data_IF_155365140024
#
_entry.id   IF_155365140024
#
_cell.length_a   1.000
_cell.length_b   1.000
_cell.length_c   1.000
_cell.angle_alpha   90.00
_cell.angle_beta   90.00
_cell.angle_gamma   90.00
#
_symmetry.space_group_name_H-M   'P 1'
#
loop_
_entity.id
_entity.type
_entity.pdbx_description
1 polymer ?
#
# COMPACT_ATOMS: atom_id res chain seq x y z
N UNK A 1 0.63 15.08 -41.96
CA UNK A 1 1.60 14.26 -40.49
C UNK A 1 1.62 14.78 -39.64
N UNK A 2 0.69 14.68 -38.32
CA UNK A 2 0.46 15.27 -37.67
C UNK A 2 2.02 14.62 -36.89
N UNK A 3 2.91 15.25 -35.95
CA UNK A 3 3.60 14.63 -35.06
C UNK A 3 3.00 13.43 -34.09
N UNK A 4 3.26 12.28 -34.29
CA UNK A 4 2.63 12.08 -32.99
C UNK A 4 3.40 12.06 -31.89
N UNK A 5 3.73 12.85 -30.54
CA UNK A 5 4.07 13.42 -30.11
C UNK A 5 3.86 12.02 -28.67
N UNK A 6 4.94 11.20 -28.64
CA UNK A 6 5.07 9.62 -27.94
C UNK A 6 4.67 10.47 -26.35
N UNK A 7 3.65 9.95 -25.78
CA UNK A 7 3.17 9.77 -25.00
C UNK A 7 4.19 9.85 -23.61
N UNK A 8 4.64 11.08 -22.87
CA UNK A 8 5.54 10.33 -22.07
C UNK A 8 5.76 9.27 -20.60
N UNK A 9 4.07 8.44 -20.49
CA UNK A 9 3.71 7.72 -19.92
C UNK A 9 4.07 6.23 -20.86
N UNK A 10 4.23 6.29 -22.13
CA UNK A 10 4.43 5.08 -22.72
C UNK A 10 5.74 4.24 -22.30
N UNK A 11 7.05 5.06 -21.82
CA UNK A 11 8.01 4.31 -21.80
C UNK A 11 7.88 3.42 -20.13
N UNK A 12 6.80 3.49 -19.76
CA UNK A 12 6.55 3.52 -18.45
C UNK A 12 5.24 2.27 -18.19
N UNK A 13 4.79 2.14 -19.37
CA UNK A 13 3.57 1.00 -19.50
C UNK A 13 3.94 -0.31 -18.45
N UNK A 14 4.89 -1.09 -19.11
CA UNK A 14 5.40 -2.37 -18.42
C UNK A 14 5.66 -2.43 -17.01
N UNK A 15 6.52 -1.43 -16.78
CA UNK A 15 6.45 -0.55 -15.32
C UNK A 15 5.02 -0.87 -14.42
N UNK A 16 4.32 -0.04 -14.80
CA UNK A 16 3.23 0.37 -14.33
C UNK A 16 2.39 -1.20 -14.00
N UNK A 17 1.97 -1.74 -15.29
CA UNK A 17 1.77 -2.88 -15.29
C UNK A 17 2.07 -4.17 -14.13
N UNK A 18 3.51 -4.06 -14.08
CA UNK A 18 3.84 -5.02 -13.60
C UNK A 18 3.60 -4.56 -11.61
N UNK A 19 3.65 -3.30 -11.44
CA UNK A 19 3.31 -2.68 -9.98
C UNK A 19 2.24 -3.11 -9.81
N UNK A 20 0.89 -2.59 -10.74
CA UNK A 20 -0.54 -2.91 -10.65
C UNK A 20 -1.03 -4.36 -10.27
N UNK A 21 -0.32 -5.27 -11.10
CA UNK A 21 -0.77 -6.60 -11.45
C UNK A 21 -0.28 -7.20 -9.64
N UNK A 22 0.67 -6.72 -9.68
CA UNK A 22 1.56 -7.09 -7.99
C UNK A 22 0.67 -6.99 -6.88
N UNK A 23 -0.05 -5.17 -6.87
CA UNK A 23 -0.81 -4.80 -6.19
C UNK A 23 -1.77 -5.20 -5.95
N UNK A 24 -2.23 -5.72 -7.09
CA UNK A 24 -3.94 -6.63 -7.27
C UNK A 24 -3.75 -7.87 -6.49
N UNK A 25 -2.59 -8.46 -6.71
CA UNK A 25 -2.50 -10.14 -6.77
C UNK A 25 -2.62 -9.95 -4.97
N UNK A 26 -1.52 -9.20 -4.05
CA UNK A 26 -1.48 -9.14 -2.68
C UNK A 26 -2.39 -8.37 -2.31
N UNK A 27 -3.43 -7.76 -2.77
CA UNK A 27 -4.77 -7.08 -1.99
C UNK A 27 -5.80 -8.33 -1.96
N UNK A 28 -5.64 -9.26 -2.74
CA UNK A 28 -6.04 -10.20 -2.60
C UNK A 28 -6.11 -11.24 -1.53
N UNK A 29 -4.75 -11.14 -1.61
CA UNK A 29 -3.94 -12.85 -0.83
C UNK A 29 -4.05 -12.11 0.90
N UNK A 30 -4.35 -10.63 1.14
CA UNK A 30 -4.46 -9.87 2.44
C UNK A 30 -6.21 -10.21 2.65
N UNK A 31 -7.20 -10.77 1.56
CA UNK A 31 -8.48 -11.03 2.53
C UNK A 31 -8.76 -12.65 2.55
N UNK A 32 -7.53 -13.58 2.41
CA UNK A 32 -7.33 -15.03 2.10
C UNK A 32 -6.52 -14.80 3.94
N UNK A 33 -5.67 -13.65 4.37
CA UNK A 33 -4.90 -13.35 5.59
C UNK A 33 -5.92 -14.01 6.61
N UNK A 34 -7.04 -12.28 6.33
CA UNK A 34 -7.49 -12.30 7.45
C UNK A 34 -8.72 -13.34 7.59
N UNK A 35 -8.99 -14.25 6.79
CA UNK A 35 -10.31 -15.08 6.40
C UNK A 35 -9.42 -16.17 7.47
N UNK A 36 -8.12 -16.76 7.16
CA UNK A 36 -7.73 -17.90 8.23
C UNK A 36 -7.05 -17.47 9.26
N UNK A 37 -6.88 -15.68 9.76
CA UNK A 37 -6.66 -15.56 10.76
C UNK A 37 -7.78 -15.38 11.75
N UNK A 38 -8.97 -15.41 11.47
CA UNK A 38 -10.03 -15.63 12.11
C UNK A 38 -10.64 -16.68 12.02
N UNK A 39 -10.73 -17.61 11.23
CA UNK A 39 -10.67 -19.22 11.92
C UNK A 39 -9.65 -19.47 12.77
N UNK A 40 -8.46 -19.58 12.86
CA UNK A 40 -7.71 -19.77 13.68
C UNK A 40 -7.82 -18.85 15.17
N UNK A 41 -9.08 -17.89 15.28
CA UNK A 41 -9.06 -16.91 16.04
C UNK A 41 -8.19 -16.67 16.68
N UNK A 42 -6.89 -16.68 16.18
CA UNK A 42 -5.50 -15.66 16.11
C UNK A 42 -5.61 -14.48 16.28
N UNK A 43 -6.74 -13.63 15.10
CA UNK A 43 -7.02 -12.34 15.31
C UNK A 43 -8.13 -11.86 16.03
N UNK A 44 -7.49 -11.31 17.28
CA UNK A 44 -8.21 -10.28 18.30
C UNK A 44 -8.80 -9.00 17.29
N UNK A 45 -9.27 -8.14 18.25
CA UNK A 45 -9.87 -7.13 17.76
C UNK A 45 -9.02 -5.73 17.67
N UNK A 46 -7.72 -5.72 17.71
CA UNK A 46 -6.67 -4.94 17.31
C UNK A 46 -6.46 -5.31 15.97
N UNK A 47 -6.56 -6.53 15.46
CA UNK A 47 -6.26 -6.89 14.15
C UNK A 47 -6.51 -5.94 13.30
N UNK A 48 -7.76 -5.15 13.20
CA UNK A 48 -8.55 -4.92 12.66
C UNK A 48 -7.72 -2.85 12.72
N UNK A 49 -6.91 -2.44 13.40
CA UNK A 49 -6.36 -1.73 13.41
C UNK A 49 -4.77 -1.52 12.22
N UNK A 50 -4.23 -2.84 12.08
CA UNK A 50 -3.09 -2.99 11.53
C UNK A 50 -3.01 -3.51 9.76
N UNK A 51 -4.17 -4.65 9.54
CA UNK A 51 -4.66 -4.96 7.97
C UNK A 51 -4.99 -3.80 7.57
N UNK A 52 -5.92 -3.27 7.77
CA UNK A 52 -6.42 -1.88 6.94
C UNK A 52 -5.53 -1.20 6.06
N UNK A 53 -4.32 -0.51 7.06
CA UNK A 53 -3.81 0.55 6.41
C UNK A 53 -3.22 -0.49 5.08
N UNK A 54 -2.50 -1.33 5.54
CA UNK A 54 -1.91 -2.71 4.27
C UNK A 54 -2.60 -2.31 2.88
N UNK A 55 -3.64 -3.08 2.80
CA UNK A 55 -4.92 -3.01 1.88
C UNK A 55 -4.85 -1.64 1.35
N UNK A 56 -4.93 -0.56 1.87
CA UNK A 56 -5.27 0.90 1.17
C UNK A 56 -3.68 1.46 0.58
N UNK A 57 -2.58 0.93 0.81
CA UNK A 57 -1.09 1.40 0.40
C UNK A 57 -1.09 0.31 -1.13
N UNK A 58 -1.56 -1.04 -1.04
CA UNK A 58 -2.06 -2.01 -2.17
C UNK A 58 -2.65 -1.63 -2.93
N UNK A 59 -3.90 -0.92 -3.08
CA UNK A 59 -4.83 -0.03 -3.48
C UNK A 59 -4.55 1.01 -4.46
N UNK A 60 -3.66 1.76 -3.26
CA UNK A 60 -3.24 3.43 -4.12
C UNK A 60 -2.33 2.60 -4.90
N UNK A 61 -1.00 1.94 -4.75
CA UNK A 61 -0.26 1.71 -5.89
C UNK A 61 -0.95 0.75 -7.25
N UNK A 62 -2.05 -0.07 -6.80
CA UNK A 62 -2.40 -0.41 -8.42
C UNK A 62 -3.19 1.08 -8.87
N UNK A 63 -3.98 1.94 -8.06
CA UNK A 63 -4.75 2.73 -8.52
C UNK A 63 -3.39 3.93 -9.48
N UNK A 64 -2.52 4.10 -8.65
CA UNK A 64 -1.01 5.08 -9.42
C UNK A 64 -0.77 4.27 -10.98
N UNK A 65 -0.95 2.98 -10.78
CA UNK A 65 -0.49 2.77 -11.60
C UNK A 65 -1.48 2.46 -13.04
N UNK A 66 -2.80 2.40 -12.82
CA UNK A 66 -3.66 2.41 -13.70
C UNK A 66 -4.01 3.83 -14.17
N UNK A 67 -4.25 4.76 -13.33
CA UNK A 67 -4.08 6.27 -13.80
C UNK A 67 -2.57 6.34 -14.55
N UNK A 68 -1.89 5.70 -14.26
CA UNK A 68 -0.60 6.10 -15.76
C UNK A 68 -0.29 4.96 -16.55
N UNK A 69 -1.47 4.04 -17.23
CA UNK A 69 -1.66 3.48 -17.91
C UNK A 69 -2.65 4.05 -19.04
N UNK A 70 -3.00 4.86 -18.24
CA UNK A 70 -4.50 5.65 -19.01
C UNK A 70 -3.85 6.33 -20.56
N UNK A 71 -4.32 5.93 -21.57
CA UNK A 71 -3.69 7.19 -22.54
C UNK A 71 -4.18 8.80 -22.54
N UNK A 72 -3.65 9.50 -21.59
CA UNK A 72 -3.90 10.72 -21.66
C UNK A 72 -4.07 11.99 -22.38
N UNK A 73 -5.23 12.33 -22.52
CA UNK A 73 -4.70 13.70 -23.99
C UNK A 73 -3.96 14.79 -23.35
N UNK A 74 -3.44 14.86 -22.08
CA UNK A 74 -2.90 16.04 -21.45
C UNK A 74 -2.49 15.75 -20.14
N UNK A 75 -0.85 15.55 -20.33
CA UNK A 75 -0.12 15.64 -18.67
C UNK A 75 -0.97 16.53 -17.45
N UNK A 76 -1.44 17.03 -17.52
CA UNK A 76 -2.85 18.26 -16.67
C UNK A 76 -3.19 16.89 -15.60
N UNK A 77 -3.92 16.00 -16.99
CA UNK A 77 -5.06 15.14 -16.41
C UNK A 77 -4.49 14.14 -15.19
N UNK A 78 -3.45 13.52 -15.88
CA UNK A 78 -2.88 12.72 -15.17
C UNK A 78 -2.31 13.58 -13.46
N UNK A 79 -1.54 14.78 -14.20
CA UNK A 79 -1.52 15.39 -12.51
C UNK A 79 -2.19 15.09 -12.07
N UNK A 80 -3.89 15.70 -11.51
CA UNK A 80 -4.88 15.87 -11.08
C UNK A 80 -5.38 14.96 -10.51
N UNK A 81 -5.46 13.64 -10.95
CA UNK A 81 -5.71 12.32 -10.41
C UNK A 81 -4.82 11.88 -9.95
N UNK A 82 -3.36 11.86 -9.98
CA UNK A 82 -2.56 11.67 -9.03
C UNK A 82 -2.27 12.68 -7.67
N UNK A 83 -2.55 14.18 -8.05
CA UNK A 83 -2.66 14.80 -6.62
C UNK A 83 -4.14 14.31 -6.02
N UNK A 84 -4.95 13.89 -6.40
CA UNK A 84 -6.20 13.59 -6.20
C UNK A 84 -5.92 12.48 -5.14
N UNK A 85 -4.86 11.59 -5.69
CA UNK A 85 -4.67 10.36 -4.74
C UNK A 85 -3.44 10.89 -3.51
N UNK A 86 -2.28 11.54 -3.67
CA UNK A 86 -1.54 11.86 -2.89
C UNK A 86 -2.41 12.73 -1.40
N UNK A 87 -3.28 13.76 -1.89
CA UNK A 87 -3.94 14.53 -0.97
C UNK A 87 -4.97 13.08 0.15
N UNK A 88 -5.53 12.31 -0.58
CA UNK A 88 -6.38 11.75 -0.58
C UNK A 88 -5.35 10.33 0.83
N UNK A 89 -4.40 9.83 0.51
CA UNK A 89 -3.26 9.37 1.30
C UNK A 89 -2.70 10.02 2.59
N UNK A 90 -2.56 11.47 2.38
CA UNK A 90 -2.14 12.38 3.62
C UNK A 90 -3.76 12.31 4.40
N UNK A 91 -4.82 12.55 4.15
CA UNK A 91 -5.76 13.02 4.63
C UNK A 91 -5.85 11.19 5.37
N UNK A 92 -5.46 10.75 5.00
CA UNK A 92 -5.79 8.87 5.75
C UNK A 92 -4.75 8.66 6.50
N UNK A 93 -3.27 9.21 6.48
CA UNK A 93 -2.49 9.00 7.14
C UNK A 93 -2.36 9.90 8.44
N UNK A 94 -3.00 11.12 7.99
CA UNK A 94 -3.61 11.99 9.45
C UNK A 94 -4.24 11.02 10.48
N UNK A 95 -5.38 10.68 9.88
CA UNK A 95 -6.22 9.77 10.21
C UNK A 95 -5.27 8.65 11.23
N UNK A 96 -4.77 7.92 10.26
CA UNK A 96 -3.83 6.42 11.12
C UNK A 96 -3.36 7.03 12.15
N UNK A 97 -1.76 8.27 12.09
CA UNK A 97 -1.54 8.79 12.99
C UNK A 97 -2.24 9.13 14.30
N UNK A 98 -3.46 10.17 14.06
CA UNK A 98 -4.52 10.22 14.64
C UNK A 98 -4.98 8.82 15.69
N UNK A 99 -5.35 7.95 15.43
CA UNK A 99 -6.16 6.35 15.75
C UNK A 99 -5.04 5.88 16.44
N UNK A 100 -3.68 6.02 15.81
CA UNK A 100 -2.42 5.32 16.81
C UNK A 100 -1.84 5.77 17.78
N UNK A 101 -2.14 7.11 18.05
CA UNK A 101 -1.80 8.04 19.24
C UNK A 101 -2.62 8.00 20.09
N UNK A 102 -4.31 7.62 19.72
CA UNK A 102 -5.47 7.75 20.78
C UNK A 102 -5.08 6.05 21.50
N UNK A 103 -4.23 4.95 21.37
CA UNK A 103 -4.39 3.55 21.96
C UNK A 103 -3.46 3.55 23.04
N UNK A 104 -3.71 4.08 23.88
CA UNK A 104 -3.19 4.34 24.77
C UNK A 104 -2.53 3.05 25.83
N UNK A 105 -2.94 1.96 25.09
CA UNK A 105 -2.47 0.38 25.94
C UNK A 105 -1.04 -0.27 25.20
N UNK A 106 -0.81 0.37 24.14
CA UNK A 106 0.31 -0.69 23.68
C UNK A 106 1.74 0.71 23.35
N UNK A 107 2.72 0.08 24.05
CA UNK A 107 3.83 1.17 23.72
C UNK A 107 4.40 1.10 22.04
N UNK A 108 4.07 1.56 21.52
CA UNK A 108 4.42 1.59 20.00
C UNK A 108 6.15 1.35 19.98
N UNK A 109 6.36 0.72 19.63
CA UNK A 109 8.18 0.52 18.99
C UNK A 109 8.57 1.78 17.76
N UNK A 110 9.53 1.70 17.84
CA UNK A 110 10.19 3.28 16.99
C UNK A 110 9.91 2.31 15.68
N UNK A 111 9.97 0.91 14.89
CA UNK A 111 9.70 0.51 14.23
C UNK A 111 8.50 0.51 13.26
N UNK A 112 7.03 0.75 14.21
CA UNK A 112 5.78 0.73 13.88
C UNK A 112 5.66 2.03 13.26
N UNK A 113 6.47 2.97 13.75
CA UNK A 113 6.14 4.22 13.90
C UNK A 113 6.73 4.61 12.16
N UNK A 114 8.05 3.81 11.94
CA UNK A 114 8.43 4.21 10.72
C UNK A 114 7.95 3.67 9.35
N UNK A 115 7.56 2.66 9.46
CA UNK A 115 6.56 1.59 8.68
C UNK A 115 4.92 1.98 8.57
N UNK A 116 4.40 2.19 9.47
CA UNK A 116 3.27 2.41 9.64
C UNK A 116 2.80 3.55 9.36
N UNK A 117 3.76 4.70 9.74
CA UNK A 117 3.36 6.05 9.70
C UNK A 117 4.43 7.09 8.80
N UNK A 118 5.81 6.86 8.90
CA UNK A 118 6.44 7.98 8.50
C UNK A 118 6.89 7.48 6.74
N UNK A 119 6.92 6.28 6.56
CA UNK A 119 7.01 6.17 5.49
C UNK A 119 5.97 6.22 4.58
N UNK A 120 4.91 5.51 4.80
CA UNK A 120 3.53 5.80 3.84
C UNK A 120 2.91 7.49 3.95
N UNK A 121 3.54 8.40 4.82
CA UNK A 121 3.29 9.36 4.66
C UNK A 121 4.05 10.86 3.91
N UNK A 122 5.38 10.11 4.13
CA UNK A 122 6.46 10.59 2.98
C UNK A 122 6.61 10.23 1.45
N UNK A 123 5.80 8.73 1.21
CA UNK A 123 5.50 8.06 0.54
C UNK A 123 4.18 9.59 -0.57
N UNK A 124 3.40 9.72 0.38
CA UNK A 124 1.84 10.38 -0.48
C UNK A 124 2.38 11.95 -0.35
N UNK A 125 3.26 12.36 0.64
CA UNK A 125 3.87 14.02 0.21
C UNK A 125 4.36 13.57 -0.96
N UNK A 126 5.41 12.96 -1.24
CA UNK A 126 6.52 12.34 -2.50
C UNK A 126 5.65 12.90 -3.75
N UNK A 127 4.14 11.88 -3.86
CA UNK A 127 3.43 11.89 -4.51
C UNK A 127 2.98 12.96 -5.36
N UNK A 128 2.12 14.01 -4.23
CA UNK A 128 1.52 14.92 -4.54
C UNK A 128 2.91 15.84 -4.95
N UNK A 129 3.79 16.27 -4.17
CA UNK A 129 4.74 17.27 -4.52
C UNK A 129 5.16 16.96 -6.40
N UNK A 130 5.41 15.37 -6.68
CA UNK A 130 5.29 15.13 -7.67
C UNK A 130 4.30 15.39 -8.99
N UNK A 131 3.27 15.25 -8.62
CA UNK A 131 2.02 15.16 -9.22
C UNK A 131 1.95 16.96 -9.70
N UNK A 132 2.52 17.53 -8.66
CA UNK A 132 2.22 19.66 -8.92
C UNK A 132 3.22 19.84 -9.57
N UNK A 133 4.16 19.06 -9.64
CA UNK A 133 5.55 19.56 -10.85
C UNK A 133 5.63 18.33 -11.86
N UNK A 134 4.85 18.08 -12.41
CA UNK A 134 4.94 17.24 -13.41
C UNK A 134 4.92 17.59 -14.89
N UNK A 135 4.02 18.22 -14.99
CA UNK A 135 4.26 19.42 -16.10
C UNK A 135 5.45 20.32 -16.53
N UNK A 136 6.01 20.58 -15.26
CA UNK A 136 7.25 21.04 -15.52
C UNK A 136 8.36 20.41 -16.22
N UNK A 137 8.77 19.57 -15.11
CA UNK A 137 9.57 18.45 -15.20
C UNK A 137 8.96 16.60 -15.40
N UNK A 138 8.66 16.17 -16.39
CA UNK A 138 7.79 15.02 -16.36
C UNK A 138 9.09 13.91 -16.40
N UNK A 139 9.77 13.99 -16.67
CA UNK A 139 10.85 13.05 -16.14
C UNK A 139 11.49 12.87 -14.86
N UNK A 140 11.76 13.58 -14.15
CA UNK A 140 12.12 13.27 -12.81
C UNK A 140 11.05 13.16 -12.33
N UNK A 141 9.95 13.41 -12.72
CA UNK A 141 8.56 13.30 -11.40
C UNK A 141 7.92 12.21 -11.90
N UNK A 142 8.39 11.69 -13.03
CA UNK A 142 7.95 10.00 -13.41
C UNK A 142 8.45 8.92 -12.41
N UNK A 143 9.59 9.09 -12.47
CA UNK A 143 10.71 8.90 -11.78
C UNK A 143 10.30 8.45 -10.33
N UNK A 144 9.74 10.10 -9.85
CA UNK A 144 9.76 9.99 -8.27
C UNK A 144 8.04 9.12 -7.98
N UNK A 145 7.28 9.67 -9.22
CA UNK A 145 5.83 8.47 -9.20
C UNK A 145 6.01 7.51 -8.60
N UNK A 146 7.00 6.53 -9.76
CA UNK A 146 7.55 5.23 -9.67
C UNK A 146 7.79 4.72 -8.95
N UNK A 147 8.67 5.75 -8.01
CA UNK A 147 9.53 5.47 -6.89
C UNK A 147 8.45 5.27 -5.77
N UNK A 148 7.73 5.98 -5.89
CA UNK A 148 6.50 6.50 -4.59
C UNK A 148 5.82 4.75 -4.68
N UNK A 149 5.20 4.60 -6.10
CA UNK A 149 4.43 3.30 -6.45
C UNK A 149 5.07 1.95 -5.54
N UNK A 150 6.33 2.32 -6.24
CA UNK A 150 7.29 0.87 -5.47
C UNK A 150 7.72 0.57 -3.59
N UNK A 151 7.65 2.33 -3.06
CA UNK A 151 7.32 2.00 -1.62
C UNK A 151 6.15 1.22 -1.33
N UNK A 152 5.17 1.95 -1.84
CA UNK A 152 4.25 1.50 -1.15
C UNK A 152 3.76 -0.03 -1.17
N UNK A 153 4.09 -0.19 -2.32
CA UNK A 153 4.13 -2.26 -2.83
C UNK A 153 5.51 -2.50 -1.48
N UNK A 154 6.33 -1.87 -1.31
CA UNK A 154 7.57 -2.68 -0.42
C UNK A 154 6.66 -2.47 0.93
N UNK A 155 6.30 -0.98 1.39
CA UNK A 155 6.11 -1.18 2.63
C UNK A 155 4.43 -2.16 3.05
N UNK A 156 3.97 -2.33 2.30
CA UNK A 156 2.23 -3.49 1.87
C UNK A 156 2.61 -4.65 2.31
N UNK A 157 4.26 -5.14 1.55
CA UNK A 157 4.86 -6.42 1.54
C UNK A 157 5.05 -6.52 2.99
N UNK A 158 6.11 -5.60 3.66
CA UNK A 158 6.55 -5.91 4.68
C UNK A 158 5.31 -5.85 6.12
N UNK A 159 4.74 -5.14 6.08
CA UNK A 159 3.13 -4.95 6.80
C UNK A 159 2.55 -6.55 6.86
N UNK A 160 2.51 -6.80 5.39
CA UNK A 160 1.74 -8.51 5.18
C UNK A 160 2.88 -8.95 5.83
N UNK A 161 3.70 -9.22 5.63
CA UNK A 161 4.32 -10.55 5.96
C UNK A 161 4.54 -10.96 7.80
N UNK A 162 4.60 -9.57 8.56
CA UNK A 162 4.37 -8.92 9.94
C UNK A 162 3.40 -9.84 10.29
N UNK A 163 1.84 -9.64 9.65
CA UNK A 163 0.91 -10.21 9.81
C UNK A 163 0.71 -11.73 9.83
N UNK A 164 1.21 -11.99 8.49
CA UNK A 164 1.43 -13.56 8.26
C UNK A 164 1.71 -14.54 9.13
N UNK A 165 2.89 -13.82 9.52
CA UNK A 165 4.19 -14.66 10.88
C UNK A 165 3.41 -14.54 12.34
N UNK A 166 2.86 -13.45 12.70
CA UNK A 166 2.23 -12.93 13.68
C UNK A 166 0.96 -14.49 13.48
N UNK A 167 0.24 -14.54 12.98
CA UNK A 167 -1.47 -15.43 12.60
C UNK A 167 -0.32 -17.18 12.80
N UNK A 168 0.44 -16.95 12.02
CA UNK A 168 1.46 -18.71 12.36
C UNK A 168 1.76 -18.69 13.31
N UNK A 169 2.13 -17.95 14.11
CA UNK A 169 2.57 -18.11 15.08
C UNK A 169 1.77 -18.35 16.64
N UNK A 170 0.26 -17.78 16.33
CA UNK A 170 -0.75 -17.69 17.18
C UNK A 170 -1.34 -19.02 17.21
N UNK A 171 -1.32 -19.94 15.76
CA UNK A 171 -2.33 -21.34 15.97
C UNK A 171 -2.15 -21.67 17.07
N UNK A 172 -3.07 -22.29 17.91
CA UNK A 172 -3.47 -23.33 18.90
C UNK A 172 -2.63 -24.57 18.21
N UNK A 173 -1.20 -25.51 19.23
CA UNK A 173 -1.23 -26.83 19.15
C UNK A 173 -2.08 -27.64 18.62
N UNK A 174 -2.55 -28.29 18.44
CA UNK A 174 -3.70 -29.22 18.23
C UNK A 174 -3.89 -30.21 19.23
N UNK A 175 -4.46 -30.33 19.95
CA UNK A 175 -4.20 -31.03 21.14
C UNK A 175 -4.42 -32.73 20.80
N UNK A 176 -2.81 -32.87 21.09
CA UNK A 176 -2.34 -34.30 20.66
C UNK A 176 -3.17 -35.37 21.49
N UNK A 177 -3.97 -35.91 20.67
CA UNK A 177 -4.93 -36.74 21.25
C UNK A 177 -4.51 -38.22 22.63
N UNK A 178 -4.95 -37.67 23.58
CA UNK A 178 -4.67 -38.72 24.59
C UNK A 178 -4.82 -39.86 23.68
N UNK A 179 -3.93 -41.13 24.18
CA UNK A 179 -4.26 -42.31 23.77
C UNK A 179 -5.05 -42.89 24.85
N UNK A 180 -5.88 -43.57 23.87
CA UNK A 180 -7.03 -44.41 24.99
C UNK A 180 -6.52 -45.50 25.37
N UNK A 181 -6.02 -45.40 26.83
CA UNK A 181 -6.25 -45.99 27.63
C UNK A 181 -7.19 -47.57 27.79
N UNK A 182 -6.83 -48.69 26.78
CA UNK A 182 -7.71 -49.95 26.47
C UNK A 182 -6.98 -50.39 28.33
#
# INVERSE_FOLDING_TARGET
MEPTSVSPFSAWENFYVIIGSSAAALTGLQFVVVVLGAEARSIGPEVGAFGTPTVIHFCAALLVSAILSVPWRAVSNAGLALGAVGVAGIVYMAVVIRRARRQMKYVPVLEDWLWHCAFPFIAYVTLLAAALLLQRDPPTCLLLIGATALLLLFIGIHNAWDAVTYIATQQPQHPKGHPERK
#
